data_IF_462205099561
#
_entry.id   IF_462205099561
#
_cell.length_a   1.000
_cell.length_b   1.000
_cell.length_c   1.000
_cell.angle_alpha   90.00
_cell.angle_beta   90.00
_cell.angle_gamma   90.00
#
_symmetry.space_group_name_H-M   'P 1'
#
loop_
_entity.id
_entity.type
_entity.pdbx_description
1 polymer ?
#
# COMPACT_ATOMS: atom_id res chain seq x y z
N UNK A 1 -14.22 -2.25 -29.85
CA UNK A 1 -13.87 -2.86 -28.71
C UNK A 1 -12.50 -3.67 -28.23
N UNK A 2 -11.50 -2.47 -27.74
CA UNK A 2 -9.64 -3.10 -27.84
C UNK A 2 -9.62 -4.57 -27.35
N UNK A 3 -10.30 -4.75 -26.32
CA UNK A 3 -10.43 -6.15 -25.39
C UNK A 3 -10.73 -7.13 -26.23
N UNK A 4 -11.96 -7.03 -27.10
CA UNK A 4 -12.37 -8.15 -28.27
C UNK A 4 -11.71 -8.69 -29.16
N UNK A 5 -10.40 -8.08 -29.81
CA UNK A 5 -9.66 -8.24 -30.78
C UNK A 5 -8.37 -9.23 -30.08
N UNK A 6 -8.67 -9.65 -28.58
CA UNK A 6 -6.94 -10.23 -28.14
C UNK A 6 -7.93 -10.89 -27.79
N UNK A 7 -9.00 -11.40 -27.33
CA UNK A 7 -9.51 -12.76 -26.78
C UNK A 7 -11.40 -12.83 -26.54
N UNK A 8 -11.76 -14.12 -26.97
CA UNK A 8 -12.96 -14.11 -27.01
C UNK A 8 -14.24 -14.95 -25.56
N UNK A 9 -12.65 -15.28 -24.96
CA UNK A 9 -12.89 -15.23 -23.27
C UNK A 9 -13.36 -13.97 -22.46
N UNK A 10 -14.26 -14.30 -22.08
CA UNK A 10 -15.95 -13.69 -21.19
C UNK A 10 -15.05 -13.47 -19.81
N UNK A 11 -14.44 -14.15 -19.26
CA UNK A 11 -13.68 -13.97 -17.94
C UNK A 11 -12.91 -12.94 -17.87
N UNK A 12 -11.78 -13.12 -19.12
CA UNK A 12 -10.58 -12.34 -18.88
C UNK A 12 -11.57 -10.52 -19.52
N UNK A 13 -12.43 -10.40 -20.46
CA UNK A 13 -12.57 -9.39 -20.64
C UNK A 13 -13.41 -8.92 -19.56
N UNK A 14 -14.35 -8.99 -18.35
CA UNK A 14 -14.78 -8.83 -17.47
C UNK A 14 -13.61 -8.74 -16.51
N UNK A 15 -12.71 -9.59 -16.23
CA UNK A 15 -11.72 -9.27 -15.46
C UNK A 15 -10.62 -7.88 -15.97
N UNK A 16 -10.66 -7.76 -17.59
CA UNK A 16 -9.74 -6.28 -18.02
C UNK A 16 -10.65 -5.45 -17.78
N UNK A 17 -12.06 -5.05 -18.07
CA UNK A 17 -12.68 -4.16 -17.72
C UNK A 17 -12.79 -3.60 -16.13
N UNK A 18 -13.20 -4.78 -15.68
CA UNK A 18 -12.99 -4.21 -14.22
C UNK A 18 -11.78 -3.50 -13.89
N UNK A 19 -10.81 -4.09 -14.02
CA UNK A 19 -9.19 -3.02 -13.91
C UNK A 19 -9.40 -2.32 -14.62
N UNK A 20 -9.62 -1.51 -15.70
CA UNK A 20 -9.72 -0.36 -16.68
C UNK A 20 -10.85 0.72 -15.75
N UNK A 21 -11.84 0.18 -14.94
CA UNK A 21 -12.69 0.76 -14.23
C UNK A 21 -12.22 1.35 -13.01
N UNK A 22 -11.69 0.37 -12.74
CA UNK A 22 -10.70 0.63 -11.19
C UNK A 22 -9.65 1.89 -11.53
N UNK A 23 -8.62 1.45 -12.67
CA UNK A 23 -7.89 2.59 -13.14
C UNK A 23 -8.06 3.97 -13.24
N UNK A 24 -9.15 4.24 -13.87
CA UNK A 24 -10.11 5.04 -14.12
C UNK A 24 -10.02 6.31 -12.95
N UNK A 25 -10.30 5.66 -11.72
CA UNK A 25 -10.52 6.37 -10.19
C UNK A 25 -9.36 6.28 -9.59
N UNK A 26 -8.27 5.92 -10.33
CA UNK A 26 -7.06 6.29 -9.44
C UNK A 26 -5.99 6.81 -10.22
N UNK A 27 -6.32 8.41 -10.83
CA UNK A 27 -5.51 8.91 -11.06
C UNK A 27 -4.98 9.71 -10.49
N UNK A 28 -3.79 10.73 -10.73
CA UNK A 28 -3.49 11.54 -9.50
C UNK A 28 -4.48 12.46 -9.36
N UNK A 29 -4.11 12.91 -8.33
CA UNK A 29 -5.35 13.96 -7.62
C UNK A 29 -7.12 13.23 -7.03
N UNK A 30 -7.08 12.60 -7.79
CA UNK A 30 -8.32 11.50 -7.14
C UNK A 30 -8.29 11.38 -5.65
N UNK A 31 -9.51 11.34 -5.15
CA UNK A 31 -9.53 10.94 -3.40
C UNK A 31 -9.09 9.34 -3.43
N UNK A 32 -8.33 9.27 -2.26
CA UNK A 32 -7.22 7.67 -1.64
C UNK A 32 -8.91 6.61 -1.40
N UNK A 33 -8.96 5.75 -2.06
CA UNK A 33 -9.73 4.52 -1.25
C UNK A 33 -9.40 4.31 0.15
N UNK A 34 -9.94 4.21 0.60
CA UNK A 34 -10.11 4.52 2.34
C UNK A 34 -9.63 3.05 2.73
N UNK A 35 -9.08 2.80 4.15
CA UNK A 35 -9.08 1.78 5.07
C UNK A 35 -9.56 2.31 6.21
N UNK A 36 -10.40 1.92 7.36
CA UNK A 36 -11.21 2.38 8.24
C UNK A 36 -10.66 1.14 9.50
N UNK A 37 -9.99 1.54 10.60
CA UNK A 37 -10.29 0.42 11.92
C UNK A 37 -9.10 -0.90 11.44
N UNK A 38 -7.85 -1.04 10.95
CA UNK A 38 -7.06 -1.60 10.90
C UNK A 38 -6.41 -1.89 12.01
N UNK A 39 -5.95 -3.15 12.41
CA UNK A 39 -5.25 -3.24 13.76
C UNK A 39 -4.13 -2.77 13.32
N UNK A 40 -3.37 -1.96 14.81
CA UNK A 40 -1.98 -1.99 14.41
C UNK A 40 -0.93 -2.51 15.55
N UNK A 41 0.05 -3.12 15.22
CA UNK A 41 0.95 -3.76 15.98
C UNK A 41 1.18 -2.88 17.65
N UNK A 42 0.62 -1.37 17.79
CA UNK A 42 1.47 -0.49 18.83
C UNK A 42 0.76 -1.02 19.69
N UNK A 43 -0.85 -1.41 19.39
CA UNK A 43 -2.22 -1.26 20.02
C UNK A 43 -3.50 -0.89 19.21
N UNK A 44 -4.92 -1.46 19.44
CA UNK A 44 -5.81 -0.44 19.02
C UNK A 44 -5.51 -0.64 17.54
N UNK A 45 -6.89 0.44 16.76
CA UNK A 45 -7.04 0.51 15.25
C UNK A 45 -6.04 2.05 14.86
N UNK A 46 -6.41 1.95 13.75
CA UNK A 46 -5.87 3.23 12.54
C UNK A 46 -6.55 3.23 11.14
N UNK A 47 -6.91 4.30 11.01
CA UNK A 47 -8.16 4.40 9.85
C UNK A 47 -6.86 5.28 8.68
N UNK A 48 -6.93 5.38 7.47
CA UNK A 48 -6.46 6.41 6.78
C UNK A 48 -6.49 7.71 7.13
N UNK A 49 -7.99 8.39 7.73
CA UNK A 49 -8.11 9.76 7.94
C UNK A 49 -7.10 10.02 9.26
N UNK A 50 -6.49 9.25 9.76
CA UNK A 50 -5.81 9.43 11.13
C UNK A 50 -4.39 10.31 10.61
N UNK A 51 -4.02 9.94 9.14
CA UNK A 51 -2.78 10.61 8.35
C UNK A 51 -3.53 12.04 8.41
N UNK A 52 -4.69 12.18 7.98
CA UNK A 52 -4.92 13.67 7.42
C UNK A 52 -3.82 14.77 7.60
N UNK A 53 -3.36 15.69 6.80
CA UNK A 53 -2.08 16.67 6.98
C UNK A 53 -0.71 16.27 6.97
N UNK A 54 -0.86 15.07 6.55
CA UNK A 54 0.87 14.34 5.97
C UNK A 54 0.82 13.71 4.87
N UNK A 55 1.86 13.49 4.11
CA UNK A 55 2.17 12.80 3.32
C UNK A 55 2.16 11.35 4.10
N UNK A 56 1.72 9.91 3.51
CA UNK A 56 1.58 8.95 3.33
C UNK A 56 2.21 7.73 2.13
N UNK A 57 2.85 7.46 2.47
CA UNK A 57 3.40 6.23 1.62
C UNK A 57 3.35 4.89 2.14
N UNK A 58 2.29 4.26 1.33
CA UNK A 58 1.90 3.18 2.15
C UNK A 58 2.79 1.26 1.70
N UNK A 59 3.06 1.07 2.11
CA UNK A 59 3.91 -0.45 1.22
C UNK A 59 2.74 -1.62 1.84
N UNK A 60 2.11 -2.16 1.00
CA UNK A 60 1.50 -3.33 0.95
C UNK A 60 2.00 -4.60 0.93
N UNK A 61 2.02 -5.43 1.89
CA UNK A 61 3.29 -6.36 1.82
C UNK A 61 2.24 -7.80 2.64
N UNK A 62 3.06 -8.50 2.49
CA UNK A 62 3.00 -9.34 3.70
C UNK A 62 4.20 -10.68 4.17
N UNK A 63 4.05 -11.14 5.68
CA UNK A 63 5.37 -12.17 5.89
C UNK A 63 6.00 -13.19 5.07
N UNK A 64 4.58 -14.03 4.08
CA UNK A 64 5.52 -14.68 2.94
C UNK A 64 5.70 -14.19 1.90
N UNK A 65 5.62 -12.76 1.57
CA UNK A 65 6.05 -12.20 0.43
C UNK A 65 7.63 -12.38 0.34
N UNK A 66 8.33 -13.12 -0.51
CA UNK A 66 9.69 -12.77 -0.31
C UNK A 66 10.29 -11.42 -1.30
N UNK A 67 10.08 -10.72 -2.42
CA UNK A 67 9.92 -9.63 -3.01
C UNK A 67 9.74 -8.20 -2.04
N UNK A 68 8.57 -8.61 -1.37
CA UNK A 68 8.57 -7.82 0.04
C UNK A 68 9.53 -7.67 1.05
N UNK A 69 10.01 -8.68 1.61
CA UNK A 69 10.79 -8.84 2.39
C UNK A 69 12.31 -8.11 1.63
N UNK A 70 12.34 -8.68 0.89
CA UNK A 70 13.50 -7.74 0.09
C UNK A 70 13.84 -6.26 0.24
N UNK A 71 12.21 -5.58 0.40
CA UNK A 71 12.65 -3.84 0.17
C UNK A 71 12.22 -3.78 1.76
N UNK A 72 11.93 -4.50 2.81
CA UNK A 72 12.11 -4.13 4.18
C UNK A 72 13.53 -3.09 4.43
N UNK A 73 15.00 -3.57 4.08
CA UNK A 73 15.75 -2.82 4.54
C UNK A 73 16.09 -1.13 3.70
N UNK A 74 15.74 -1.38 2.51
CA UNK A 74 15.24 0.08 1.82
C UNK A 74 14.19 0.80 2.92
N UNK A 75 13.34 0.29 2.67
CA UNK A 75 11.88 0.99 3.57
C UNK A 75 12.41 1.51 4.99
N UNK A 76 13.01 1.04 5.45
CA UNK A 76 13.64 1.41 6.88
C UNK A 76 14.80 2.43 6.66
N UNK A 77 15.68 2.49 5.68
CA UNK A 77 16.57 3.67 5.43
C UNK A 77 15.55 4.83 5.48
N UNK A 78 14.91 4.41 4.20
CA UNK A 78 13.90 5.54 3.90
C UNK A 78 13.13 6.32 4.99
N UNK A 79 12.57 5.47 6.04
CA UNK A 79 12.29 6.07 7.17
C UNK A 79 13.07 6.63 7.96
N UNK A 80 14.18 6.30 8.29
CA UNK A 80 15.11 6.68 8.98
C UNK A 80 15.39 8.24 8.32
N UNK A 81 15.83 7.99 7.00
CA UNK A 81 15.88 9.70 6.32
C UNK A 81 15.08 10.61 6.40
N UNK A 82 13.52 9.94 6.58
CA UNK A 82 12.48 11.62 6.66
C UNK A 82 11.92 11.60 7.53
N UNK A 83 12.77 10.94 8.77
CA UNK A 83 12.44 10.93 9.88
C UNK A 83 12.24 12.54 10.30
N UNK A 84 11.06 12.60 11.29
CA UNK A 84 10.97 14.35 11.82
C UNK A 84 10.12 15.03 10.48
N UNK A 85 9.61 14.69 9.40
CA UNK A 85 9.41 15.36 7.79
C UNK A 85 7.42 14.79 8.05
N UNK A 86 7.29 15.72 7.23
CA UNK A 86 5.80 15.55 6.96
C UNK A 86 5.29 14.58 5.99
N UNK A 87 5.45 13.29 6.21
CA UNK A 87 5.32 11.94 5.68
C UNK A 87 5.26 10.81 6.89
N UNK A 88 4.09 10.13 6.73
CA UNK A 88 4.06 8.83 7.38
C UNK A 88 4.25 7.70 6.25
N UNK A 89 5.13 6.63 6.91
CA UNK A 89 5.64 5.70 6.23
C UNK A 89 4.66 4.20 7.13
N UNK A 90 3.15 4.14 6.02
CA UNK A 90 2.83 2.70 6.75
C UNK A 90 2.49 1.33 5.70
N UNK A 91 3.21 0.43 6.68
CA UNK A 91 3.03 -0.94 6.24
C UNK A 91 1.52 -1.56 6.66
N UNK A 92 0.86 -1.88 5.47
CA UNK A 92 -0.40 -2.83 5.61
C UNK A 92 -0.46 -4.06 5.12
N UNK A 93 0.07 -5.16 6.00
CA UNK A 93 0.08 -6.71 5.82
C UNK A 93 -1.78 -6.93 5.33
N UNK A 94 -0.94 -7.86 3.76
CA UNK A 94 -2.01 -8.85 3.49
C UNK A 94 -2.18 -10.03 3.83
N UNK A 95 -1.51 -10.62 5.17
CA UNK A 95 -1.37 -11.92 5.61
C UNK A 95 -3.36 -12.09 6.25
N UNK A 96 -3.09 -13.60 5.96
CA UNK A 96 -4.75 -14.05 7.05
C UNK A 96 -4.97 -14.12 8.06
N UNK A 97 -6.09 -13.49 8.50
CA UNK A 97 -6.06 -13.28 10.15
C UNK A 97 -5.48 -14.32 10.85
N UNK A 98 -5.83 -15.53 10.88
CA UNK A 98 -5.80 -16.72 11.19
C UNK A 98 -4.04 -16.90 11.25
N UNK A 99 -3.21 -16.26 10.56
CA UNK A 99 -2.05 -16.08 10.64
C UNK A 99 -1.54 -14.80 11.26
N UNK A 100 -2.43 -13.97 11.83
CA UNK A 100 -2.02 -12.42 12.41
C UNK A 100 -1.17 -12.50 13.92
N UNK A 101 -0.92 -13.65 14.50
CA UNK A 101 0.25 -13.70 15.33
C UNK A 101 1.74 -13.90 14.44
N UNK A 102 1.76 -14.98 13.38
CA UNK A 102 2.89 -14.49 12.60
C UNK A 102 3.42 -13.24 12.27
N UNK A 103 2.32 -12.81 11.24
CA UNK A 103 2.45 -11.08 11.26
C UNK A 103 2.97 -10.11 12.29
N UNK A 104 2.63 -10.22 13.78
CA UNK A 104 2.81 -9.55 14.85
C UNK A 104 4.27 -10.00 15.67
N UNK A 105 4.72 -11.08 15.20
CA UNK A 105 5.79 -12.18 15.90
C UNK A 105 7.05 -11.26 14.56
N UNK A 106 6.89 -11.45 13.22
CA UNK A 106 7.84 -11.22 12.24
C UNK A 106 8.19 -9.79 12.65
N UNK A 107 6.86 -8.68 12.99
CA UNK A 107 7.38 -7.17 12.64
C UNK A 107 8.36 -7.00 14.25
N UNK A 108 7.97 -7.44 15.22
CA UNK A 108 8.84 -7.56 16.41
C UNK A 108 10.21 -8.36 16.64
N UNK A 109 10.16 -9.52 16.03
CA UNK A 109 12.15 -9.83 15.17
C UNK A 109 12.83 -9.39 14.56
N UNK A 110 12.26 -8.62 13.25
CA UNK A 110 12.64 -7.48 11.91
C UNK A 110 12.88 -6.74 12.73
N UNK A 111 12.19 -6.27 13.94
CA UNK A 111 12.33 -4.28 14.42
C UNK A 111 11.83 -3.67 13.11
N UNK A 112 10.21 -3.78 12.91
CA UNK A 112 9.96 -2.92 11.38
C UNK A 112 9.53 -1.87 12.17
N UNK A 113 9.54 -0.32 11.61
CA UNK A 113 9.43 0.62 12.05
C UNK A 113 8.38 1.26 10.90
N UNK A 114 8.10 2.60 11.54
CA UNK A 114 6.60 2.89 10.79
C UNK A 114 5.60 2.74 11.33
N UNK A 115 4.79 2.90 10.75
CA UNK A 115 3.12 2.22 11.40
C UNK A 115 2.98 0.96 10.66
N UNK A 116 2.29 -0.22 11.60
CA UNK A 116 2.66 -1.39 11.27
C UNK A 116 1.34 -1.98 11.42
N UNK A 117 0.22 -2.18 10.36
CA UNK A 117 -1.04 -3.03 10.20
C UNK A 117 -1.48 -3.56 9.75
N UNK A 118 -2.57 -4.15 9.80
CA UNK A 118 -2.90 -5.75 9.55
C UNK A 118 -4.00 -5.18 8.50
N UNK A 119 -4.57 -5.53 7.42
CA UNK A 119 -6.04 -5.27 6.62
C UNK A 119 -6.77 -6.57 7.13
N UNK A 120 -7.95 -6.02 7.38
CA UNK A 120 -9.42 -6.53 7.87
C UNK A 120 -9.65 -7.68 7.51
N UNK A 121 -9.28 -8.32 6.16
CA UNK A 121 -9.69 -9.48 5.27
C UNK A 121 -8.71 -10.02 3.94
N UNK A 122 -7.56 -9.33 4.35
CA UNK A 122 -6.34 -10.33 3.53
C UNK A 122 -6.85 -9.71 2.11
N UNK A 123 -6.96 -10.37 0.82
CA UNK A 123 -6.67 -9.45 -0.53
C UNK A 123 -8.47 -9.50 -0.89
N UNK A 124 -9.31 -9.79 0.00
CA UNK A 124 -10.77 -9.30 0.07
C UNK A 124 -10.61 -8.04 0.58
N UNK A 125 -10.23 -7.45 1.59
CA UNK A 125 -10.10 -5.91 2.09
C UNK A 125 -10.79 -4.97 0.64
N UNK A 126 -11.84 -3.91 1.22
CA UNK A 126 -11.93 -3.26 0.29
C UNK A 126 -11.06 -2.25 -0.08
N UNK A 127 -10.13 -1.81 0.47
CA UNK A 127 -8.88 -1.21 0.77
C UNK A 127 -8.25 -1.50 -0.93
N UNK A 128 -7.82 -2.54 -0.55
CA UNK A 128 -7.11 -4.02 -1.52
C UNK A 128 -7.45 -3.59 -2.83
N UNK A 129 -8.71 -4.16 -3.08
CA UNK A 129 -9.83 -4.14 -3.96
C UNK A 129 -9.94 -2.86 -5.26
N UNK A 130 -9.96 -2.21 -4.08
CA UNK A 130 -10.25 -0.49 -4.84
C UNK A 130 -9.14 0.18 -5.30
N UNK A 131 -8.16 -0.15 -4.91
CA UNK A 131 -6.57 0.02 -5.32
C UNK A 131 -6.35 -1.19 -6.56
N UNK A 132 -6.82 -2.16 -6.97
CA UNK A 132 -7.31 -2.89 -7.98
C UNK A 132 -5.88 -3.88 -7.68
N UNK A 133 -5.30 -4.35 -6.68
CA UNK A 133 -4.18 -4.89 -6.19
C UNK A 133 -4.30 -6.17 -6.20
N UNK A 134 -4.05 -6.61 -6.91
CA UNK A 134 -3.68 -8.13 -7.26
C UNK A 134 -2.14 -9.19 -7.45
N UNK A 135 -1.11 -7.96 -6.39
CA UNK A 135 0.37 -8.49 -6.93
C UNK A 135 0.95 -7.73 -5.79
N UNK A 136 1.75 -8.17 -4.72
CA UNK A 136 2.28 -7.40 -3.99
C UNK A 136 4.13 -7.94 -3.93
N UNK A 137 4.65 -6.84 -3.84
CA UNK A 137 4.33 -5.78 -2.72
C UNK A 137 4.16 -3.90 -3.95
N UNK A 138 3.13 -3.46 -3.14
CA UNK A 138 2.62 -2.42 -4.22
C UNK A 138 2.78 -1.24 -3.08
N UNK A 139 3.39 0.22 -3.68
CA UNK A 139 3.62 1.15 -2.89
C UNK A 139 2.41 1.89 -3.48
N UNK A 140 2.13 2.73 -2.67
CA UNK A 140 1.47 4.01 -2.92
C UNK A 140 1.86 5.39 -2.35
N UNK A 141 1.49 6.40 -2.88
CA UNK A 141 1.92 7.85 -2.00
C UNK A 141 0.26 8.72 -2.50
N UNK A 142 0.22 9.18 -1.16
CA UNK A 142 -1.34 9.92 -0.75
C UNK A 142 -0.61 11.59 -0.70
N UNK A 143 -1.33 12.46 -0.78
CA UNK A 143 -1.33 13.99 -0.43
C UNK A 143 -1.56 14.38 1.12
N UNK A 144 -1.25 15.01 1.61
CA UNK A 144 -2.21 15.83 2.68
C UNK A 144 -3.63 15.91 2.81
N UNK A 145 -4.01 15.63 1.83
CA UNK A 145 -5.87 16.12 1.97
C UNK A 145 -6.30 14.78 1.44
N UNK A 146 -5.54 13.90 1.10
CA UNK A 146 -6.08 12.20 1.19
C UNK A 146 -6.49 11.87 -0.37
N UNK A 147 -5.38 12.81 -1.40
CA UNK A 147 -5.74 12.40 -1.87
C UNK A 147 -4.62 11.71 -3.05
N UNK A 148 -4.32 10.79 -4.44
CA UNK A 148 -3.80 10.45 -4.66
C UNK A 148 -2.40 11.15 -5.65
N UNK A 149 -1.29 10.74 -5.20
CA UNK A 149 -0.11 11.32 -6.22
C UNK A 149 0.38 10.42 -6.89
N UNK A 150 0.26 9.26 -6.45
CA UNK A 150 0.48 7.59 -7.46
C UNK A 150 0.08 6.39 -6.85
N UNK A 151 -0.87 6.11 -7.44
CA UNK A 151 -1.07 4.61 -6.88
C UNK A 151 -0.54 3.19 -7.17
N UNK A 152 1.31 3.82 -7.81
CA UNK A 152 1.87 2.34 -8.00
C UNK A 152 3.20 3.23 -8.00
N UNK A 153 3.32 3.61 -6.41
CA UNK A 153 4.62 4.64 -6.39
C UNK A 153 6.20 3.68 -6.90
N UNK A 154 6.88 4.09 -6.84
CA UNK A 154 8.40 3.41 -6.98
C UNK A 154 8.41 2.69 -5.60
N UNK A 155 9.36 1.64 -5.70
CA UNK A 155 9.66 0.78 -4.41
C UNK A 155 10.80 1.47 -4.32
N UNK A 156 10.83 1.22 -2.76
CA UNK A 156 12.27 1.45 -1.43
C UNK A 156 13.48 1.42 -1.99
N UNK A 157 13.86 0.59 -2.66
CA UNK A 157 15.55 0.37 -3.51
C UNK A 157 14.90 0.83 -4.85
N UNK A 158 14.68 1.89 -5.57
CA UNK A 158 14.96 2.34 -6.33
C UNK A 158 14.90 3.97 -6.16
N UNK A 159 15.97 4.93 -6.57
CA UNK A 159 16.50 6.07 -6.61
C UNK A 159 15.55 7.10 -6.36
N UNK A 160 14.76 6.35 -7.79
CA UNK A 160 13.39 7.13 -7.85
C UNK A 160 12.54 7.55 -6.27
N UNK A 161 12.14 6.77 -5.54
CA UNK A 161 11.40 6.97 -4.57
C UNK A 161 11.83 8.20 -3.69
N UNK A 162 13.32 7.81 -3.52
CA UNK A 162 14.17 9.38 -2.25
C UNK A 162 13.75 10.26 -3.43
N UNK A 163 14.04 10.59 -4.51
CA UNK A 163 13.89 11.33 -5.47
C UNK A 163 12.27 12.50 -5.18
N UNK A 164 11.11 11.59 -5.44
CA UNK A 164 10.08 11.78 -5.75
C UNK A 164 9.20 12.60 -4.24
N UNK A 165 9.95 11.86 -2.80
CA UNK A 165 9.72 11.97 -1.51
C UNK A 165 10.20 13.36 -1.35
N UNK A 166 11.44 13.52 -1.34
CA UNK A 166 12.14 14.42 -1.03
C UNK A 166 11.23 16.34 -2.29
N UNK A 167 10.87 15.61 -3.48
CA UNK A 167 10.28 16.95 -3.99
C UNK A 167 9.05 17.13 -2.91
N UNK A 168 8.35 16.83 -2.35
CA UNK A 168 7.24 16.94 -1.85
C UNK A 168 7.49 17.65 -0.04
N UNK A 169 8.23 17.38 0.23
CA UNK A 169 9.37 17.83 1.62
C UNK A 169 9.79 18.99 1.61
#
# INVERSE_FOLDING_TARGET
DFINQYTDDEEIKKMAKEMYDISLKLVPGAVSPTFTDYENIKGGKTSLSDFKGKYVYIDVWATWCGPCRMEIPHLKKLEQKFHGKNIEFVSISIDDLENAQKWRDFVKEDQLTGVQLMADNDWKSEFIKNYGIKSIPRFILIDKEGKIINYDAPRPSQPETEILLKSLL
#
